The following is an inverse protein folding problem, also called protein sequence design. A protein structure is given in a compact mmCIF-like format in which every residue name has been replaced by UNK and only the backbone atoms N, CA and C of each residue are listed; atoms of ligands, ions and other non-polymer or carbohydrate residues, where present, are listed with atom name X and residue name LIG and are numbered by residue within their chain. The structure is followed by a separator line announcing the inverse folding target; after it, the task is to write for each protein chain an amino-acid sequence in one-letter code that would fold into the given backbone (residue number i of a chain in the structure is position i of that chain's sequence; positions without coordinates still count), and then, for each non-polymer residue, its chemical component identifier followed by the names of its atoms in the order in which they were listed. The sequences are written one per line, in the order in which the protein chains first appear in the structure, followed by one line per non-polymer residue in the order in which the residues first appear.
data_IF_537150481858
#
_entry.id   IF_537150481858
#
_cell.length_a   1.000
_cell.length_b   1.000
_cell.length_c   1.000
_cell.angle_alpha   90.00
_cell.angle_beta   90.00
_cell.angle_gamma   90.00
#
_symmetry.space_group_name_H-M   'P 1'
#
loop_
_entity.id
_entity.type
_entity.pdbx_description
1 polymer ?
#
# COMPACT_ATOMS: atom_id res chain seq x y z
N UNK A 1 -31.16 -1.09 -28.81
CA UNK A 1 -30.45 -1.84 -27.75
C UNK A 1 -29.68 -1.39 -27.35
N UNK A 2 -29.68 -1.17 -25.48
CA UNK A 2 -28.87 -0.92 -24.76
C UNK A 2 -27.98 -1.89 -23.81
N UNK A 3 -27.20 -2.06 -23.76
CA UNK A 3 -26.52 -3.49 -23.30
C UNK A 3 -26.33 -3.06 -22.07
N UNK A 4 -26.63 -3.95 -20.94
CA UNK A 4 -27.11 -3.03 -19.76
C UNK A 4 -25.41 -4.33 -18.97
N UNK A 5 -24.38 -3.16 -18.62
CA UNK A 5 -22.95 -3.65 -18.21
C UNK A 5 -23.18 -3.94 -17.00
N UNK A 6 -23.04 -5.53 -16.61
CA UNK A 6 -23.22 -6.04 -14.77
C UNK A 6 -22.65 -5.01 -13.82
N UNK A 7 -22.98 -4.05 -13.43
CA UNK A 7 -22.16 -3.50 -12.44
C UNK A 7 -22.18 -4.38 -11.21
N UNK A 8 -20.91 -5.76 -11.23
CA UNK A 8 -20.64 -5.93 -10.30
C UNK A 8 -19.87 -5.02 -9.14
N UNK A 9 -20.95 -5.04 -7.82
CA UNK A 9 -20.50 -4.12 -6.69
C UNK A 9 -19.19 -4.60 -6.34
N UNK A 10 -17.80 -3.84 -6.43
CA UNK A 10 -16.53 -4.34 -5.60
C UNK A 10 -17.51 -3.95 -3.94
N UNK A 11 -17.16 -5.68 -3.25
CA UNK A 11 -17.41 -5.40 -1.83
C UNK A 11 -15.90 -4.76 -1.38
N UNK A 12 -16.83 -3.71 -0.63
CA UNK A 12 -15.37 -3.08 0.17
C UNK A 12 -14.10 -3.47 1.63
N UNK A 13 -14.91 -5.05 1.69
CA UNK A 13 -14.00 -6.02 2.06
C UNK A 13 -12.89 -6.44 1.46
N UNK A 14 -13.32 -6.62 0.60
CA UNK A 14 -12.17 -7.35 -0.62
C UNK A 14 -10.74 -7.15 -0.67
N UNK A 15 -10.13 -7.68 0.19
CA UNK A 15 -8.51 -6.85 0.27
C UNK A 15 -7.77 -7.67 -0.76
N UNK A 16 -7.25 -7.25 -1.42
CA UNK A 16 -6.07 -7.37 -2.96
C UNK A 16 -4.76 -7.83 -1.87
N UNK A 17 -4.04 -9.25 -2.30
CA UNK A 17 -3.16 -9.61 -1.73
C UNK A 17 -2.37 -9.34 -2.45
N UNK A 18 -1.14 -8.77 -1.67
CA UNK A 18 0.19 -8.37 -2.09
C UNK A 18 1.34 -9.57 -1.67
N UNK A 19 2.14 -10.12 -1.91
CA UNK A 19 2.97 -10.80 -1.81
C UNK A 19 4.66 -10.39 -1.69
N UNK A 20 4.72 -9.63 -0.67
CA UNK A 20 6.03 -9.29 -1.32
C UNK A 20 7.41 -10.66 -0.78
N UNK A 21 8.51 -10.29 -1.78
CA UNK A 21 9.47 -10.96 -0.93
C UNK A 21 10.62 -10.43 -0.26
N UNK A 22 11.24 -10.75 0.37
CA UNK A 22 11.76 -9.49 1.57
C UNK A 22 13.06 -10.73 2.18
N UNK A 23 14.47 -9.63 2.43
CA UNK A 23 15.07 -10.40 2.82
C UNK A 23 15.14 -11.22 4.46
N UNK A 24 16.11 -11.84 4.77
CA UNK A 24 15.65 -12.59 6.40
C UNK A 24 15.91 -11.22 7.37
N UNK A 25 16.79 -10.40 7.05
CA UNK A 25 16.54 -9.21 8.18
C UNK A 25 15.28 -8.21 8.45
N UNK A 26 14.75 -8.29 7.16
CA UNK A 26 13.90 -7.31 7.06
C UNK A 26 12.64 -8.14 7.68
N UNK A 27 12.87 -9.53 7.23
CA UNK A 27 11.46 -10.81 7.98
C UNK A 27 11.73 -10.86 9.36
N UNK A 28 12.27 -10.76 10.25
CA UNK A 28 13.14 -10.89 11.48
C UNK A 28 12.75 -9.47 12.17
N UNK A 29 12.81 -8.42 11.77
CA UNK A 29 12.53 -7.20 12.12
C UNK A 29 11.07 -7.12 11.60
N UNK A 30 10.01 -7.81 11.25
CA UNK A 30 8.81 -7.36 11.05
C UNK A 30 8.15 -8.41 12.26
N UNK A 31 9.20 -9.50 12.69
CA UNK A 31 8.43 -10.73 13.33
C UNK A 31 8.53 -9.95 15.02
N UNK A 32 9.27 -9.34 14.82
CA UNK A 32 9.93 -9.18 16.12
C UNK A 32 8.65 -7.79 16.34
N UNK A 33 8.64 -6.75 15.85
CA UNK A 33 7.45 -5.49 16.11
C UNK A 33 5.97 -6.19 15.79
N UNK A 34 5.90 -7.12 14.63
CA UNK A 34 4.49 -8.00 15.06
C UNK A 34 4.28 -8.79 16.22
N UNK A 35 5.12 -8.99 16.70
CA UNK A 35 4.87 -10.12 18.51
C UNK A 35 4.83 -8.54 19.27
N UNK A 36 5.56 -7.85 19.50
CA UNK A 36 5.39 -6.65 20.37
C UNK A 36 3.95 -6.05 19.99
N UNK A 37 3.56 -5.93 19.03
CA UNK A 37 2.16 -5.48 18.41
C UNK A 37 0.83 -6.15 19.06
N UNK A 38 0.72 -7.39 19.48
CA UNK A 38 0.32 -8.55 19.01
C UNK A 38 -0.60 -8.50 17.64
N UNK A 39 -0.10 -8.37 16.59
CA UNK A 39 -0.51 -8.07 15.41
C UNK A 39 0.26 -9.65 14.68
N UNK A 40 -0.28 -9.94 13.53
CA UNK A 40 0.46 -11.49 13.03
C UNK A 40 1.48 -10.68 12.24
N UNK A 41 2.67 -11.17 11.37
CA UNK A 41 3.17 -10.72 10.29
C UNK A 41 2.84 -10.11 9.31
N UNK A 42 1.56 -11.12 8.92
CA UNK A 42 1.04 -10.57 7.54
C UNK A 42 -0.30 -8.53 7.84
N UNK A 43 -1.03 -9.16 9.11
CA UNK A 43 -1.60 -7.55 9.40
C UNK A 43 -0.29 -6.84 9.11
N UNK A 44 0.50 -6.82 10.09
CA UNK A 44 1.34 -5.67 10.28
C UNK A 44 2.57 -4.82 9.14
N UNK A 45 2.84 -6.13 8.10
CA UNK A 45 3.10 -5.74 6.91
C UNK A 45 1.94 -4.84 5.76
N UNK A 46 0.37 -5.31 5.94
CA UNK A 46 -0.56 -4.46 4.80
C UNK A 46 -0.26 -3.49 5.88
N UNK A 47 -0.22 -2.76 7.10
CA UNK A 47 -0.42 -1.40 7.71
C UNK A 47 0.88 -0.65 7.77
N UNK A 48 2.18 -1.15 7.89
CA UNK A 48 3.41 -0.68 7.46
C UNK A 48 3.14 -0.16 5.73
N UNK A 49 2.35 -1.16 4.88
CA UNK A 49 2.72 -0.58 3.60
C UNK A 49 1.52 0.74 3.59
N UNK A 50 0.36 0.47 3.74
CA UNK A 50 -0.97 1.31 3.62
C UNK A 50 0.00 2.88 4.76
N UNK A 51 0.29 2.53 5.66
CA UNK A 51 0.95 4.19 5.94
C UNK A 51 1.61 4.55 5.42
N UNK A 52 3.31 3.69 4.97
CA UNK A 52 3.93 4.44 3.82
C UNK A 52 3.31 4.97 2.48
N UNK A 53 2.26 4.50 1.58
CA UNK A 53 1.55 4.79 1.12
C UNK A 53 0.72 5.92 0.78
N UNK A 54 0.48 6.53 2.26
CA UNK A 54 -0.54 7.62 2.48
C UNK A 54 0.46 8.83 3.66
N UNK A 55 2.14 8.26 3.23
CA UNK A 55 3.06 9.34 3.22
C UNK A 55 3.54 9.89 2.32
N UNK A 56 3.62 10.85 1.76
CA UNK A 56 4.32 11.99 1.26
C UNK A 56 5.41 11.90 0.84
N UNK A 57 6.22 11.85 2.26
CA UNK A 57 7.32 11.63 1.96
C UNK A 57 8.17 10.31 1.47
N UNK A 58 7.67 9.50 2.34
CA UNK A 58 8.02 8.10 1.68
C UNK A 58 7.37 8.04 0.13
N UNK A 59 6.42 8.47 -0.45
CA UNK A 59 6.19 8.77 -1.77
C UNK A 59 7.39 9.25 -2.47
N UNK A 60 7.42 10.22 -2.29
CA UNK A 60 8.05 11.68 -2.82
C UNK A 60 10.04 10.64 -2.96
N UNK A 61 9.77 9.76 -1.74
CA UNK A 61 11.93 9.33 -2.33
C UNK A 61 11.45 8.24 -3.06
N UNK A 62 10.70 7.43 -2.77
CA UNK A 62 10.32 6.96 -3.69
C UNK A 62 10.79 6.87 -5.40
N UNK A 63 9.92 7.72 -5.49
CA UNK A 63 9.52 8.54 -6.71
C UNK A 63 10.82 9.09 -7.40
N UNK A 64 11.55 9.95 -6.53
CA UNK A 64 13.13 10.49 -6.55
C UNK A 64 14.31 9.09 -6.74
N UNK A 65 13.90 7.85 -6.44
CA UNK A 65 15.44 7.06 -7.02
C UNK A 65 14.69 6.02 -7.87
N UNK A 66 13.52 5.84 -8.09
CA UNK A 66 13.17 4.63 -8.97
C UNK A 66 11.96 4.70 -10.22
N UNK A 67 11.70 6.01 -9.90
CA UNK A 67 10.68 7.17 -11.40
C UNK A 67 11.25 6.57 -12.88
N UNK A 68 11.00 5.71 -13.88
CA UNK A 68 11.53 5.65 -14.92
C UNK A 68 10.63 6.19 -16.08
N UNK A 69 9.16 6.71 -15.55
CA UNK A 69 7.94 7.14 -16.50
C UNK A 69 7.31 8.26 -15.93
N UNK A 70 7.99 9.06 -16.15
CA UNK A 70 7.12 10.62 -15.82
C UNK A 70 5.65 10.65 -15.67
N UNK A 71 4.63 9.91 -16.79
CA UNK A 71 3.49 10.00 -16.91
C UNK A 71 2.91 8.82 -15.28
N UNK A 72 3.97 8.12 -14.70
CA UNK A 72 3.42 7.50 -13.92
C UNK A 72 3.97 8.21 -12.65
N UNK A 73 4.27 9.08 -12.70
CA UNK A 73 4.59 9.92 -11.27
C UNK A 73 3.37 10.58 -10.86
N UNK A 74 3.11 10.58 -9.48
CA UNK A 74 1.76 10.36 -8.43
C UNK A 74 1.89 11.86 -8.01
N UNK A 75 1.05 12.63 -7.91
CA UNK A 75 1.31 14.31 -7.33
C UNK A 75 0.44 13.53 -6.12
N UNK A 76 0.81 13.48 -4.48
CA UNK A 76 0.21 13.23 -3.48
C UNK A 76 -0.23 14.46 -3.04
N UNK A 77 -1.94 14.26 -3.29
CA UNK A 77 -2.97 15.56 -2.53
C UNK A 77 -2.92 15.27 -1.00
N UNK A 78 -3.37 15.88 0.28
CA UNK A 78 -4.07 15.66 1.40
C UNK A 78 -4.99 16.44 1.27
N UNK A 79 -6.05 15.07 1.03
CA UNK A 79 -7.38 15.51 1.80
C UNK A 79 -7.86 14.38 3.29
N UNK A 80 -8.00 15.13 4.03
CA UNK A 80 -8.97 14.55 5.24
C UNK A 80 -7.91 13.51 5.71
N UNK A 81 -6.68 13.87 5.87
CA UNK A 81 -5.64 12.90 6.33
C UNK A 81 -5.30 11.84 5.38
N UNK A 82 -5.55 12.00 4.26
CA UNK A 82 -5.21 10.41 3.22
C UNK A 82 -4.68 10.77 2.21
N UNK A 83 -3.79 10.46 1.69
CA UNK A 83 -2.95 10.57 0.36
C UNK A 83 -3.93 10.35 -0.07
N UNK A 84 -4.33 11.29 -1.62
CA UNK A 84 -5.08 10.87 -3.25
C UNK A 84 -4.04 10.70 -4.05
N UNK A 85 -4.16 10.17 -5.36
CA UNK A 85 -3.28 10.82 -6.41
C UNK A 85 -4.25 10.72 -7.44
#
# INVERSE_FOLDING_TARGET
MKIKQPNRKVRSDKKTRVNPSVDHDTHEKLKKLAVSCEMTKTMLAAEIIEMALNNESVINWFQSKYNTNDNYRVIPVKIQGRIMY
#
